data_IF_086945706222
#
_entry.id   IF_086945706222
#
_cell.length_a   1.000
_cell.length_b   1.000
_cell.length_c   1.000
_cell.angle_alpha   90.00
_cell.angle_beta   90.00
_cell.angle_gamma   90.00
#
_symmetry.space_group_name_H-M   'P 1'
#
loop_
_entity.id
_entity.type
_entity.pdbx_description
1 polymer ?
#
# COMPACT_ATOMS: atom_id res chain seq x y z
N UNK A 1 19.38 -0.11 -15.54
CA UNK A 1 19.14 -0.45 -14.92
C UNK A 1 19.28 -0.10 -14.05
N UNK A 2 18.85 0.87 -12.97
CA UNK A 2 19.43 1.29 -11.30
C UNK A 2 18.47 0.92 -10.10
N UNK A 3 18.69 -0.21 -9.27
CA UNK A 3 18.25 -0.42 -8.78
C UNK A 3 18.06 0.46 -7.20
N UNK A 4 16.92 0.82 -7.01
CA UNK A 4 16.12 1.61 -5.56
C UNK A 4 15.86 0.46 -4.71
N UNK A 5 16.69 0.53 -4.10
CA UNK A 5 16.58 -0.08 -2.84
C UNK A 5 15.99 0.00 -1.50
N UNK A 6 14.77 -0.87 -1.01
CA UNK A 6 13.70 -0.35 0.60
C UNK A 6 13.69 -1.31 1.23
N UNK A 7 13.62 -1.04 2.48
CA UNK A 7 14.06 -1.30 3.70
C UNK A 7 12.23 -2.51 4.15
N UNK A 8 12.24 -3.48 4.31
CA UNK A 8 10.65 -4.69 4.99
C UNK A 8 10.70 -3.61 6.32
N UNK A 9 9.47 -3.29 6.56
CA UNK A 9 8.89 -2.99 7.97
C UNK A 9 8.50 -3.62 9.04
N UNK A 10 8.75 -3.93 9.61
CA UNK A 10 8.26 -5.10 10.76
C UNK A 10 8.24 -4.22 12.27
N UNK A 11 7.15 -4.86 13.30
CA UNK A 11 7.47 -4.41 14.60
C UNK A 11 8.05 -4.12 15.33
N UNK A 12 9.72 -4.56 15.16
CA UNK A 12 10.84 -4.33 15.63
C UNK A 12 11.66 -2.78 14.66
N UNK A 13 11.25 -2.60 13.43
CA UNK A 13 11.53 -1.56 13.02
C UNK A 13 11.97 -0.63 13.81
N UNK A 14 13.45 0.23 14.12
CA UNK A 14 13.30 1.24 14.88
C UNK A 14 13.59 2.45 14.44
N UNK A 15 13.78 3.87 14.95
CA UNK A 15 13.92 5.39 14.42
C UNK A 15 15.28 4.96 13.96
N UNK A 16 16.18 4.33 14.41
CA UNK A 16 18.27 4.20 14.39
C UNK A 16 17.97 3.19 13.12
N UNK A 17 17.31 2.34 12.38
CA UNK A 17 17.25 1.47 11.07
C UNK A 17 17.10 2.82 10.17
N UNK A 18 16.01 3.32 10.21
CA UNK A 18 15.29 4.60 9.12
C UNK A 18 16.46 5.73 8.66
N UNK A 19 16.86 6.01 10.41
CA UNK A 19 18.11 7.35 10.08
C UNK A 19 18.96 6.57 9.12
N UNK A 20 19.77 5.20 9.87
CA UNK A 20 20.75 4.94 9.55
C UNK A 20 20.97 4.55 7.81
N UNK A 21 19.55 3.77 7.47
CA UNK A 21 19.14 3.60 6.06
C UNK A 21 19.26 4.47 5.08
N UNK A 22 18.37 5.74 5.29
CA UNK A 22 18.66 7.23 5.06
C UNK A 22 19.96 7.47 4.70
N UNK A 23 20.58 7.66 5.92
CA UNK A 23 22.26 8.21 5.94
C UNK A 23 23.64 7.29 4.63
N UNK A 24 22.92 6.38 4.48
CA UNK A 24 23.62 5.39 3.41
C UNK A 24 23.68 6.04 2.07
N UNK A 25 22.86 6.79 1.84
CA UNK A 25 22.66 6.61 0.75
C UNK A 25 21.86 6.00 -0.41
N UNK A 26 21.81 4.88 0.15
CA UNK A 26 21.37 3.52 -0.95
C UNK A 26 19.73 2.94 -0.77
N UNK A 27 19.23 3.32 0.34
CA UNK A 27 17.96 3.43 0.64
C UNK A 27 16.95 4.23 0.64
N UNK A 28 15.53 4.05 -0.60
CA UNK A 28 15.02 5.26 -1.22
C UNK A 28 13.84 5.09 -0.26
N UNK A 29 13.52 4.16 0.28
CA UNK A 29 12.07 3.74 1.10
C UNK A 29 12.14 2.50 1.93
N UNK A 30 10.62 2.90 2.92
CA UNK A 30 10.48 1.52 3.63
C UNK A 30 8.96 0.78 3.68
N UNK A 31 8.77 -0.21 2.76
CA UNK A 31 7.44 -0.93 2.56
C UNK A 31 7.08 -1.64 3.98
N UNK A 32 5.73 -1.02 3.72
CA UNK A 32 4.51 -1.69 5.02
C UNK A 32 4.00 -2.65 4.56
N UNK A 33 3.91 -3.95 5.19
CA UNK A 33 3.26 -4.76 4.75
C UNK A 33 2.35 -5.12 6.05
N UNK A 34 0.66 -5.10 5.96
CA UNK A 34 0.01 -6.10 7.15
C UNK A 34 0.52 -7.09 7.40
N UNK A 35 0.94 -7.63 8.80
CA UNK A 35 1.38 -9.49 8.94
C UNK A 35 -0.16 -10.05 8.24
N UNK A 36 0.52 -10.92 7.40
CA UNK A 36 -0.12 -12.25 6.43
C UNK A 36 -0.89 -11.65 5.25
N UNK A 37 -0.91 -10.55 5.19
CA UNK A 37 -1.55 -9.57 3.72
C UNK A 37 -1.54 -10.12 2.79
N UNK A 38 0.07 -10.82 2.26
CA UNK A 38 0.44 -10.85 0.99
C UNK A 38 1.59 -12.44 1.19
N UNK A 39 2.32 -12.56 -0.02
CA UNK A 39 3.46 -13.89 -0.12
C UNK A 39 4.63 -12.89 0.95
N UNK A 40 4.87 -13.79 1.86
CA UNK A 40 6.22 -13.66 3.03
C UNK A 40 6.07 -12.15 3.86
N UNK A 41 4.54 -12.21 3.83
CA UNK A 41 4.42 -11.17 5.04
C UNK A 41 3.89 -11.46 6.41
N UNK A 42 4.35 -12.92 7.28
CA UNK A 42 3.80 -13.40 8.12
C UNK A 42 4.78 -12.28 9.19
N UNK A 43 6.25 -11.99 8.75
CA UNK A 43 7.20 -10.76 9.83
C UNK A 43 6.90 -9.64 9.47
N UNK A 44 5.62 -9.12 8.80
CA UNK A 44 4.98 -7.66 8.76
C UNK A 44 4.76 -6.93 9.64
N UNK A 45 4.16 -5.86 9.99
CA UNK A 45 3.46 -5.02 10.88
C UNK A 45 1.87 -5.47 11.29
N UNK A 46 1.84 -5.84 12.93
CA UNK A 46 1.05 -6.25 13.11
C UNK A 46 0.10 -5.25 14.21
N UNK A 47 0.51 -4.37 14.24
CA UNK A 47 -0.10 -2.74 14.00
C UNK A 47 0.54 -1.72 14.18
N UNK A 48 -0.06 -1.02 13.10
CA UNK A 48 0.48 0.18 12.84
C UNK A 48 1.45 1.24 13.89
N UNK A 49 0.28 1.24 15.19
CA UNK A 49 0.69 2.05 16.30
C UNK A 49 2.59 1.63 16.57
N UNK A 50 2.41 0.62 16.09
CA UNK A 50 3.77 0.56 17.14
C UNK A 50 5.11 0.56 16.39
N UNK A 51 4.83 1.08 14.50
CA UNK A 51 5.91 1.18 13.92
C UNK A 51 5.85 3.03 13.57
N UNK A 52 4.57 3.83 14.70
CA UNK A 52 4.99 5.03 14.99
C UNK A 52 6.06 5.63 14.97
N UNK A 53 6.95 5.50 15.72
CA UNK A 53 8.59 5.85 16.15
C UNK A 53 9.67 6.20 14.75
N UNK A 54 9.01 4.71 14.01
CA UNK A 54 10.03 4.49 12.82
C UNK A 54 9.01 5.62 11.36
N UNK A 55 8.10 5.74 11.83
CA UNK A 55 7.03 6.16 10.81
C UNK A 55 7.94 8.28 11.15
N UNK A 56 7.45 8.52 12.47
CA UNK A 56 8.27 9.90 12.51
C UNK A 56 9.63 9.86 12.45
N UNK A 57 10.69 9.12 12.20
CA UNK A 57 11.77 8.87 12.01
C UNK A 57 11.81 8.84 10.20
N UNK A 58 11.30 8.23 9.36
CA UNK A 58 10.75 8.43 7.91
C UNK A 58 10.52 9.80 7.78
N UNK A 59 9.54 10.66 8.42
CA UNK A 59 8.88 11.93 8.11
C UNK A 59 10.24 12.63 8.62
N UNK A 60 10.95 12.36 9.76
CA UNK A 60 12.25 13.66 9.79
C UNK A 60 13.26 13.49 8.64
N UNK A 61 13.46 12.61 8.23
CA UNK A 61 14.42 12.64 7.11
C UNK A 61 14.01 12.39 5.46
N UNK A 62 12.94 12.46 5.47
CA UNK A 62 11.96 12.13 4.41
C UNK A 62 12.29 10.97 3.29
N UNK A 63 12.32 10.14 4.19
CA UNK A 63 11.93 8.48 3.42
C UNK A 63 10.67 8.28 3.27
N UNK A 64 10.93 7.84 1.74
CA UNK A 64 9.02 7.68 1.74
C UNK A 64 8.76 6.46 2.35
N UNK A 65 7.03 6.33 2.58
CA UNK A 65 6.79 4.93 3.21
C UNK A 65 5.69 4.93 1.77
N UNK A 66 6.33 3.10 1.37
CA UNK A 66 5.49 2.12 0.67
C UNK A 66 4.27 1.56 1.49
N UNK A 67 2.96 1.43 0.66
CA UNK A 67 2.12 1.02 1.87
C UNK A 67 1.27 -0.37 0.92
N UNK A 68 1.30 -1.52 0.85
CA UNK A 68 0.50 -2.22 0.99
C UNK A 68 -0.68 -2.31 1.83
N UNK A 69 -1.81 -1.34 1.37
CA UNK A 69 -2.90 -1.41 2.08
C UNK A 69 -4.36 -2.54 1.87
N UNK A 70 -4.27 -3.38 2.61
CA UNK A 70 -5.23 -4.37 3.29
C UNK A 70 -4.81 -4.69 4.72
N UNK A 71 -5.66 -4.72 5.17
CA UNK A 71 -6.32 -5.33 6.17
C UNK A 71 -6.36 -6.82 6.31
N UNK A 72 -6.07 -7.81 7.02
CA UNK A 72 -5.78 -9.36 7.16
C UNK A 72 -6.93 -9.85 7.81
N UNK A 73 -7.80 -9.53 8.54
CA UNK A 73 -8.71 -9.80 9.34
C UNK A 73 -9.67 -10.77 9.16
N UNK A 74 -10.09 -11.94 9.30
CA UNK A 74 -10.84 -13.24 8.35
C UNK A 74 -12.31 -13.05 8.30
N UNK A 75 -12.87 -12.15 9.44
CA UNK A 75 -14.03 -11.72 8.78
C UNK A 75 -14.19 -10.37 7.86
N UNK A 76 -12.93 -10.08 7.27
CA UNK A 76 -13.45 -8.99 5.99
C UNK A 76 -13.09 -9.43 5.11
N UNK A 77 -14.29 -9.65 4.26
CA UNK A 77 -14.33 -9.63 2.62
C UNK A 77 -12.93 -9.53 2.10
N UNK A 78 -12.35 -10.33 1.42
CA UNK A 78 -10.95 -9.87 0.46
C UNK A 78 -11.39 -8.48 -0.83
N UNK A 79 -12.51 -8.66 -0.88
CA UNK A 79 -12.95 -7.15 -1.77
C UNK A 79 -12.83 -5.95 -1.02
N UNK A 80 -13.20 -6.16 0.21
CA UNK A 80 -13.06 -4.85 0.68
C UNK A 80 -12.09 -4.43 1.96
N UNK A 81 -11.09 -5.22 2.10
CA UNK A 81 -10.37 -5.21 2.94
C UNK A 81 -9.29 -3.89 2.18
N UNK A 82 -9.39 -3.33 1.44
CA UNK A 82 -8.62 -2.17 0.44
C UNK A 82 -9.07 -0.92 1.46
N UNK A 83 -10.61 -0.84 1.43
CA UNK A 83 -11.18 0.24 1.51
C UNK A 83 -10.89 0.32 3.33
N UNK A 84 -11.36 -0.80 3.92
CA UNK A 84 -10.96 -0.92 5.21
C UNK A 84 -10.10 -0.32 5.78
N UNK A 85 -8.73 -0.50 5.13
CA UNK A 85 -7.54 -0.05 5.50
C UNK A 85 -7.63 1.56 5.28
N UNK A 86 -7.74 2.02 4.30
CA UNK A 86 -8.23 3.35 4.28
C UNK A 86 -8.56 3.97 5.45
N UNK A 87 -9.79 3.66 5.93
CA UNK A 87 -10.52 4.00 6.32
C UNK A 87 -9.94 3.76 8.38
N UNK A 88 -9.50 2.68 8.47
CA UNK A 88 -9.27 2.28 9.84
C UNK A 88 -7.66 3.26 10.24
N UNK A 89 -6.73 3.37 9.06
CA UNK A 89 -5.29 3.07 9.25
C UNK A 89 -4.32 4.03 8.52
N UNK A 90 -4.82 4.08 7.12
CA UNK A 90 -3.66 5.19 6.17
C UNK A 90 -4.30 7.01 6.18
N UNK A 91 -5.74 6.93 6.10
CA UNK A 91 -6.20 8.12 7.21
C UNK A 91 -5.36 8.82 8.19
N UNK A 92 -5.63 7.45 9.03
CA UNK A 92 -4.49 8.04 10.37
C UNK A 92 -3.12 8.38 10.18
N UNK A 93 -2.58 7.49 9.61
CA UNK A 93 -0.99 7.61 9.31
C UNK A 93 -0.79 9.19 8.78
N UNK A 94 -1.69 9.51 7.42
CA UNK A 94 -1.35 10.53 7.25
C UNK A 94 -1.27 11.92 7.53
N UNK A 95 -2.59 12.23 8.22
CA UNK A 95 -3.00 12.88 9.16
C UNK A 95 -2.03 13.19 10.74
N UNK A 96 -1.58 11.98 10.97
CA UNK A 96 -0.75 11.99 12.10
C UNK A 96 0.87 12.45 11.59
N UNK A 97 1.00 12.12 10.53
CA UNK A 97 2.23 12.48 9.76
C UNK A 97 2.26 13.46 8.37
N UNK A 98 1.90 14.48 8.60
CA UNK A 98 1.09 15.34 7.47
C UNK A 98 2.59 15.67 6.15
N UNK A 99 4.13 15.39 6.79
CA UNK A 99 5.07 15.69 6.22
C UNK A 99 5.71 14.29 5.44
N UNK A 100 5.28 12.96 5.76
CA UNK A 100 5.66 12.03 5.84
C UNK A 100 4.99 11.64 4.23
N UNK A 101 5.73 11.32 2.80
CA UNK A 101 5.53 11.15 1.33
C UNK A 101 5.34 10.08 1.83
N UNK A 102 3.90 9.69 1.32
CA UNK A 102 3.11 7.89 1.19
C UNK A 102 3.15 7.89 -0.10
N UNK A 103 3.63 6.51 -0.53
CA UNK A 103 2.72 5.76 -1.44
C UNK A 103 1.94 4.99 -1.49
N UNK A 104 0.59 4.61 -1.98
CA UNK A 104 -0.24 3.57 -1.86
C UNK A 104 -0.21 3.07 -2.90
N UNK A 105 0.63 1.92 -2.71
CA UNK A 105 1.22 0.78 -3.73
C UNK A 105 -0.05 0.00 -4.48
N UNK A 106 -0.09 -0.01 -6.16
CA UNK A 106 -0.81 -0.76 -6.26
C UNK A 106 -2.64 -0.75 -6.30
N UNK A 107 -3.28 0.52 -6.00
CA UNK A 107 -4.27 0.13 -5.66
C UNK A 107 -5.41 -0.35 -6.68
N UNK A 108 -6.38 -0.22 -6.23
CA UNK A 108 -7.49 -1.20 -6.90
C UNK A 108 -9.15 -1.10 -7.09
N UNK A 109 -9.36 -0.25 -6.08
CA UNK A 109 -10.73 0.56 -5.84
C UNK A 109 -11.06 2.19 -6.25
N UNK A 110 -12.07 2.63 -6.26
CA UNK A 110 -12.48 3.63 -6.74
C UNK A 110 -12.13 4.22 -5.47
N UNK A 111 -12.64 4.02 -4.33
CA UNK A 111 -12.53 4.41 -2.56
C UNK A 111 -10.74 4.97 -3.03
N UNK A 112 -9.76 4.02 -3.02
CA UNK A 112 -8.42 4.52 -3.05
C UNK A 112 -8.23 5.31 -3.75
N UNK A 113 -8.59 5.44 -5.23
CA UNK A 113 -8.39 6.71 -6.08
C UNK A 113 -9.14 8.00 -5.53
N UNK A 114 -10.24 8.08 -4.49
CA UNK A 114 -10.76 9.07 -4.20
C UNK A 114 -9.88 9.42 -2.98
N UNK A 115 -9.18 8.56 -2.32
CA UNK A 115 -8.48 9.07 -0.98
C UNK A 115 -7.57 9.72 -1.90
N UNK A 116 -6.79 9.41 -2.39
CA UNK A 116 -5.42 9.78 -2.76
C UNK A 116 -5.92 11.13 -3.88
N UNK A 117 -7.00 11.41 -4.15
CA UNK A 117 -7.34 12.45 -4.69
C UNK A 117 -7.63 13.67 -3.97
N UNK A 118 -7.94 13.41 -2.74
CA UNK A 118 -8.57 14.13 -1.46
C UNK A 118 -7.21 14.51 -0.43
N UNK A 119 -6.37 13.39 -0.48
CA UNK A 119 -5.35 13.42 0.22
C UNK A 119 -4.50 14.52 -0.53
N UNK A 120 -3.45 14.79 0.46
CA UNK A 120 -2.21 16.63 0.34
C UNK A 120 -1.45 15.80 -0.62
N UNK A 121 -0.38 16.99 -1.23
CA UNK A 121 0.95 16.81 -2.47
C UNK A 121 1.46 15.20 -1.86
N UNK A 122 1.34 14.97 -0.68
CA UNK A 122 2.24 14.02 -0.05
C UNK A 122 2.05 12.59 -0.08
N UNK A 123 0.76 12.38 -0.27
CA UNK A 123 0.44 11.35 -0.85
C UNK A 123 0.25 10.63 -2.27
N UNK A 124 0.62 9.90 -2.45
CA UNK A 124 0.27 9.30 -4.17
C UNK A 124 0.25 8.11 -4.02
N UNK A 125 -0.08 7.51 -5.74
CA UNK A 125 -0.54 5.49 -5.79
C UNK A 125 -0.01 5.67 -6.60
N UNK A 126 0.56 3.69 -6.89
CA UNK A 126 0.78 3.30 -8.14
C UNK A 126 -0.51 2.47 -8.69
N UNK A 127 -0.21 2.17 -9.38
CA UNK A 127 -1.62 1.34 -10.63
C UNK A 127 -0.94 0.59 -11.32
N UNK A 128 -1.03 -0.91 -11.15
CA UNK A 128 -0.48 -1.75 -12.36
C UNK A 128 -1.09 -2.35 -13.30
N UNK A 129 -0.25 -2.79 -14.42
CA UNK A 129 -0.72 -2.98 -15.52
C UNK A 129 -2.36 -4.03 -15.69
N UNK A 130 -2.30 -4.81 -14.60
CA UNK A 130 -3.28 -5.73 -14.83
C UNK A 130 -4.57 -5.09 -13.77
N UNK A 131 -4.27 -4.17 -13.01
CA UNK A 131 -5.61 -3.78 -12.88
C UNK A 131 -6.37 -2.23 -13.28
N UNK A 132 -5.64 -2.22 -14.34
CA UNK A 132 -5.69 -1.30 -15.69
C UNK A 132 -6.85 -2.35 -16.85
N UNK A 133 -6.00 -3.71 -17.09
CA UNK A 133 -6.21 -4.65 -18.06
C UNK A 133 -7.46 -5.23 -17.55
N UNK A 134 -7.73 -5.73 -16.33
CA UNK A 134 -8.53 -6.78 -15.99
C UNK A 134 -9.27 -6.30 -14.85
N UNK A 135 -10.68 -7.01 -14.54
CA UNK A 135 -11.27 -6.99 -13.49
C UNK A 135 -11.68 -8.42 -12.96
N UNK A 136 -12.54 -8.59 -11.97
CA UNK A 136 -13.04 -10.07 -11.08
C UNK A 136 -13.35 -10.86 -12.45
N UNK A 137 -13.99 -10.64 -13.13
CA UNK A 137 -15.09 -11.57 -14.09
C UNK A 137 -13.90 -12.03 -14.97
N UNK A 138 -12.44 -11.40 -15.23
CA UNK A 138 -11.30 -12.00 -15.83
C UNK A 138 -10.67 -13.48 -15.07
N UNK A 139 -11.14 -12.92 -13.74
CA UNK A 139 -10.51 -14.34 -13.17
C UNK A 139 -11.45 -15.40 -12.96
N UNK A 140 -12.48 -14.81 -13.31
CA UNK A 140 -14.04 -16.32 -12.63
C UNK A 140 -15.06 -16.47 -13.41
N UNK A 141 -14.98 -16.07 -14.69
CA UNK A 141 -16.18 -16.33 -15.32
C UNK A 141 -15.68 -17.24 -16.54
N UNK A 142 -16.36 -18.19 -16.59
CA UNK A 142 -16.08 -19.73 -17.48
C UNK A 142 -15.09 -20.44 -16.48
N UNK A 143 -14.82 -20.27 -15.46
CA UNK A 143 -13.71 -21.56 -14.95
C UNK A 143 -12.78 -19.83 -13.86
N UNK A 144 -12.49 -21.07 -12.85
CA UNK A 144 -11.26 -20.48 -11.96
C UNK A 144 -9.99 -20.26 -12.88
N UNK A 145 -9.21 -18.82 -13.26
CA UNK A 145 -8.08 -18.65 -14.03
C UNK A 145 -6.67 -17.58 -13.00
N UNK A 146 -5.87 -18.56 -12.27
CA UNK A 146 -5.04 -18.59 -10.82
C UNK A 146 -4.11 -17.66 -11.02
N UNK A 147 -3.87 -17.44 -12.69
CA UNK A 147 -2.86 -16.75 -13.51
C UNK A 147 -3.03 -15.25 -13.03
N UNK A 148 -4.28 -14.82 -12.65
CA UNK A 148 -5.38 -13.59 -12.37
C UNK A 148 -5.23 -13.22 -11.24
N UNK A 149 -4.49 -14.03 -10.56
CA UNK A 149 -4.18 -14.26 -8.71
C UNK A 149 -3.19 -13.23 -8.24
N UNK A 150 -3.91 -11.94 -7.46
CA UNK A 150 -2.89 -10.67 -7.20
C UNK A 150 -3.65 -10.80 -5.91
N UNK A 151 -2.87 -10.11 -5.29
CA UNK A 151 -2.85 -8.91 -4.09
C UNK A 151 -2.77 -7.71 -4.00
N UNK A 152 -3.74 -6.84 -3.91
CA UNK A 152 -4.88 -6.77 -3.29
C UNK A 152 -5.78 -6.74 -5.00
N UNK A 153 -6.78 -8.13 -4.75
CA UNK A 153 -7.30 -9.11 -5.63
C UNK A 153 -8.50 -8.34 -6.81
N UNK A 154 -8.62 -8.80 -7.96
CA UNK A 154 -8.73 -8.06 -9.08
C UNK A 154 -10.33 -7.55 -8.71
N UNK A 155 -10.90 -6.33 -8.91
CA UNK A 155 -12.13 -6.05 -7.99
C UNK A 155 -13.27 -5.77 -9.02
N UNK A 156 -14.36 -5.19 -8.94
CA UNK A 156 -15.58 -4.87 -9.85
C UNK A 156 -15.33 -4.15 -10.73
N UNK A 157 -15.71 -3.98 -12.07
CA UNK A 157 -15.55 -3.38 -13.10
C UNK A 157 -15.40 -1.99 -12.84
N UNK A 158 -16.82 -1.30 -11.88
CA UNK A 158 -16.82 0.39 -11.45
C UNK A 158 -15.61 0.41 -11.14
N UNK A 159 -14.39 -0.39 -10.19
CA UNK A 159 -12.99 0.30 -9.68
C UNK A 159 -12.16 0.32 -10.93
N UNK A 160 -12.50 -0.80 -11.90
CA UNK A 160 -11.06 -0.55 -13.15
C UNK A 160 -11.27 0.07 -13.56
N UNK A 161 -12.62 0.67 -14.05
CA UNK A 161 -12.72 2.43 -14.96
C UNK A 161 -12.10 2.84 -14.17
N UNK A 162 -12.17 3.25 -12.68
CA UNK A 162 -11.67 4.43 -11.82
C UNK A 162 -10.89 4.51 -12.22
N UNK A 163 -9.98 2.95 -12.20
CA UNK A 163 -8.29 3.45 -11.82
C UNK A 163 -8.15 3.98 -13.37
N UNK A 164 -8.65 3.36 -14.26
CA UNK A 164 -8.20 4.07 -15.90
C UNK A 164 -8.19 5.55 -15.73
N UNK A 165 -9.69 5.87 -15.56
CA UNK A 165 -9.48 7.50 -15.52
C UNK A 165 -8.73 7.93 -14.91
N UNK A 166 -8.12 7.80 -13.34
CA UNK A 166 -7.28 8.03 -12.57
C UNK A 166 -5.84 7.85 -13.48
N UNK A 167 -5.55 6.87 -14.51
CA UNK A 167 -4.18 6.97 -15.20
C UNK A 167 -4.13 7.49 -16.04
N UNK A 168 -5.20 8.38 -16.60
CA UNK A 168 -5.28 8.87 -17.90
C UNK A 168 -5.85 10.47 -18.16
N UNK A 169 -6.73 10.67 -17.09
CA UNK A 169 -6.93 12.33 -16.89
C UNK A 169 -5.64 13.15 -16.36
#
# INVERSE_FOLDING_TARGET
>A
FEPLMVLYLTDQTTPEDIRTAKASGFVHAAKLYPAGATTNSDSGVTSIDKIFPALEAMAEVGMLLLVHGEVTRGEIDVFDREKVFIDEHLRRVVERFPTLKVVFEHITTGDAVQFVNEASANVAATITAHHLLYNRNHMLVGGIRPHFYCLPILKRNTHQVSLLDAATG
#
